data_IF_448091193720
#
_entry.id   IF_448091193720
#
_cell.length_a   1.000
_cell.length_b   1.000
_cell.length_c   1.000
_cell.angle_alpha   90.00
_cell.angle_beta   90.00
_cell.angle_gamma   90.00
#
_symmetry.space_group_name_H-M   'P 1'
#
loop_
_entity.id
_entity.type
_entity.pdbx_description
1 polymer ?
#
# COMPACT_ATOMS: atom_id res chain seq x y z
N UNK A 1 15.06 21.21 -22.26
CA UNK A 1 14.50 20.61 -21.58
C UNK A 1 12.56 20.64 -21.81
N UNK A 2 11.92 19.85 -22.82
CA UNK A 2 10.53 20.14 -23.29
C UNK A 2 9.94 19.02 -22.29
N UNK A 3 8.79 20.25 -21.65
CA UNK A 3 7.87 19.48 -20.74
C UNK A 3 7.34 18.61 -21.16
N UNK A 4 7.09 17.36 -20.36
CA UNK A 4 6.39 15.85 -20.33
C UNK A 4 5.06 15.88 -20.72
N UNK A 5 4.45 17.25 -20.41
CA UNK A 5 2.69 17.40 -20.91
C UNK A 5 2.31 17.31 -21.98
N UNK A 6 3.08 17.47 -23.55
CA UNK A 6 3.04 17.31 -24.49
C UNK A 6 3.58 16.33 -25.33
N UNK A 7 2.91 15.69 -26.34
CA UNK A 7 3.25 14.38 -26.68
C UNK A 7 4.32 14.82 -27.94
N UNK A 8 5.92 14.42 -27.01
CA UNK A 8 6.95 14.97 -27.94
C UNK A 8 7.22 13.61 -28.01
N UNK A 9 7.73 13.69 -29.31
CA UNK A 9 8.97 12.54 -29.81
C UNK A 9 10.07 12.28 -28.84
N UNK A 10 10.28 10.84 -27.97
CA UNK A 10 11.37 10.96 -27.38
C UNK A 10 12.75 10.48 -27.84
N UNK A 11 14.00 11.13 -27.40
CA UNK A 11 15.21 11.42 -28.07
C UNK A 11 16.05 9.89 -27.30
N UNK A 12 16.44 9.03 -28.47
CA UNK A 12 17.02 8.04 -28.44
C UNK A 12 18.53 8.60 -28.07
N UNK A 13 19.17 8.18 -26.63
CA UNK A 13 20.75 8.04 -26.29
C UNK A 13 21.00 6.60 -26.28
N UNK A 14 22.44 7.01 -26.78
CA UNK A 14 23.03 5.97 -26.81
C UNK A 14 24.49 5.80 -25.03
N UNK A 15 24.15 6.82 -24.84
CA UNK A 15 24.73 7.11 -23.45
C UNK A 15 24.42 8.76 -22.95
N UNK A 16 24.41 8.34 -21.60
CA UNK A 16 23.83 9.34 -21.05
C UNK A 16 24.70 9.84 -19.62
N UNK A 17 25.01 10.55 -18.90
CA UNK A 17 25.62 11.08 -17.85
C UNK A 17 24.89 11.88 -16.79
N UNK A 18 24.89 11.15 -15.47
CA UNK A 18 24.21 11.84 -14.23
C UNK A 18 24.39 13.54 -13.66
N UNK A 19 23.75 14.00 -13.34
CA UNK A 19 22.36 13.54 -12.97
C UNK A 19 21.30 14.38 -14.26
N UNK A 20 20.57 13.33 -14.65
CA UNK A 20 19.44 13.35 -15.18
C UNK A 20 18.22 12.41 -15.41
N UNK A 21 16.94 12.42 -15.47
CA UNK A 21 15.85 12.06 -15.38
C UNK A 21 15.69 10.78 -16.96
N UNK A 22 16.11 9.95 -16.86
CA UNK A 22 15.55 9.00 -17.71
C UNK A 22 14.28 7.73 -17.95
N UNK A 23 13.82 7.80 -19.32
CA UNK A 23 12.60 6.87 -19.58
C UNK A 23 13.37 5.74 -20.11
N UNK A 24 13.60 4.55 -19.18
CA UNK A 24 14.21 3.00 -19.62
C UNK A 24 13.29 2.25 -20.46
N UNK A 25 13.44 1.51 -21.60
CA UNK A 25 12.57 0.84 -21.88
C UNK A 25 13.32 -0.49 -22.01
N UNK A 26 13.06 -1.55 -21.91
CA UNK A 26 12.95 -2.81 -22.36
C UNK A 26 12.37 -4.10 -21.70
N UNK A 27 12.63 -5.34 -22.19
CA UNK A 27 11.92 -6.64 -21.72
C UNK A 27 12.26 -6.82 -20.65
N UNK A 28 11.08 -7.51 -19.80
CA UNK A 28 11.33 -7.60 -18.14
C UNK A 28 10.59 -6.44 -17.12
N UNK A 29 10.24 -5.63 -17.30
CA UNK A 29 9.91 -4.49 -16.82
C UNK A 29 8.62 -4.55 -16.39
N UNK A 30 8.06 -5.75 -16.09
CA UNK A 30 6.39 -5.49 -16.19
C UNK A 30 6.08 -5.68 -14.66
N UNK A 31 7.09 -5.86 -13.96
CA UNK A 31 7.00 -6.32 -12.50
C UNK A 31 8.07 -5.68 -11.58
N UNK A 32 8.60 -4.36 -12.16
CA UNK A 32 9.35 -3.52 -11.58
C UNK A 32 8.69 -2.80 -9.98
N UNK A 33 9.21 -2.84 -9.45
CA UNK A 33 8.45 -1.86 -8.16
C UNK A 33 9.14 -0.75 -8.30
N UNK A 34 8.13 0.56 -8.43
CA UNK A 34 8.64 1.66 -8.42
C UNK A 34 8.99 2.02 -6.99
N UNK A 35 10.69 3.13 -6.87
CA UNK A 35 11.03 3.30 -5.78
C UNK A 35 12.38 2.48 -5.74
N UNK A 36 12.72 0.96 -5.94
CA UNK A 36 13.46 0.38 -5.81
C UNK A 36 15.00 1.03 -6.33
N UNK A 37 15.46 0.94 -6.15
CA UNK A 37 17.33 1.08 -6.50
C UNK A 37 17.50 0.08 -8.17
N UNK A 38 17.91 1.43 -8.89
CA UNK A 38 18.89 0.45 -10.27
C UNK A 38 20.16 0.76 -9.90
N UNK A 39 20.52 -0.51 -10.38
CA UNK A 39 22.24 -1.35 -10.62
C UNK A 39 22.28 -2.20 -11.60
N UNK A 40 23.77 -1.47 -11.99
CA UNK A 40 24.44 -1.92 -13.32
C UNK A 40 25.32 -3.08 -12.75
N UNK A 41 24.97 -4.42 -12.81
CA UNK A 41 26.27 -5.20 -12.69
C UNK A 41 27.19 -5.61 -13.59
N UNK A 42 28.23 -5.42 -13.05
CA UNK A 42 29.66 -5.50 -13.80
C UNK A 42 30.03 -6.98 -13.81
N UNK A 43 31.11 -7.81 -14.61
CA UNK A 43 31.57 -8.92 -14.88
C UNK A 43 32.46 -9.34 -13.80
N UNK A 44 32.43 -8.88 -12.60
CA UNK A 44 32.86 -9.91 -11.44
C UNK A 44 32.01 -9.56 -10.11
N UNK A 45 30.66 -8.93 -10.44
CA UNK A 45 29.57 -8.55 -9.33
C UNK A 45 28.98 -9.71 -9.22
N UNK A 46 28.76 -10.08 -7.94
CA UNK A 46 27.79 -11.41 -7.79
C UNK A 46 26.40 -10.76 -7.97
N UNK A 47 25.48 -11.06 -8.76
CA UNK A 47 23.97 -11.13 -9.69
C UNK A 47 23.17 -11.38 -8.43
N UNK A 48 22.87 -12.35 -7.64
CA UNK A 48 22.71 -12.69 -6.11
C UNK A 48 22.67 -11.95 -5.54
N UNK A 49 23.88 -11.29 -4.79
CA UNK A 49 24.07 -10.52 -4.11
C UNK A 49 23.43 -8.98 -4.17
N UNK A 50 23.83 -8.54 -5.13
CA UNK A 50 23.20 -7.50 -5.78
C UNK A 50 21.42 -7.38 -5.95
N UNK A 51 20.60 -8.56 -6.37
CA UNK A 51 19.58 -8.98 -6.53
C UNK A 51 19.30 -8.54 -4.76
N UNK A 52 19.99 -9.11 -3.75
CA UNK A 52 19.60 -8.87 -2.89
C UNK A 52 19.34 -7.72 -1.89
N UNK A 53 20.54 -6.92 -2.28
CA UNK A 53 20.76 -5.37 -2.04
C UNK A 53 19.41 -4.49 -2.75
N UNK A 54 18.83 -5.15 -3.90
CA UNK A 54 17.96 -4.03 -4.63
C UNK A 54 16.76 -4.32 -3.73
N UNK A 55 16.66 -5.66 -3.04
CA UNK A 55 14.85 -6.03 -2.80
C UNK A 55 15.19 -5.44 -1.37
N UNK A 56 16.34 -5.03 -0.65
CA UNK A 56 16.55 -4.95 1.04
C UNK A 56 15.30 -3.83 1.88
N UNK A 57 15.13 -3.20 0.66
CA UNK A 57 14.28 -2.24 1.71
C UNK A 57 12.59 -2.36 1.11
N UNK A 58 12.20 -3.21 0.21
CA UNK A 58 11.36 -3.55 -0.25
C UNK A 58 10.56 -5.13 1.04
N UNK A 59 11.82 -5.89 1.22
CA UNK A 59 11.95 -6.55 1.89
C UNK A 59 11.50 -6.52 3.68
N UNK A 60 11.90 -5.20 3.74
CA UNK A 60 12.06 -4.70 5.43
C UNK A 60 10.48 -3.91 5.45
N UNK A 61 9.55 -3.95 4.60
CA UNK A 61 8.28 -3.63 4.62
C UNK A 61 7.67 -4.10 5.74
N UNK A 62 8.16 -5.37 6.11
CA UNK A 62 7.52 -6.26 6.74
C UNK A 62 7.54 -6.57 8.34
N UNK A 63 8.84 -5.83 8.45
CA UNK A 63 8.98 -4.96 9.92
C UNK A 63 8.09 -4.25 10.72
N UNK A 64 6.68 -3.55 9.32
CA UNK A 64 5.83 -2.94 10.41
C UNK A 64 4.53 -3.58 10.51
N UNK A 65 4.68 -5.21 10.23
CA UNK A 65 3.42 -5.77 10.71
C UNK A 65 3.13 -5.94 12.10
N UNK A 66 1.97 -6.26 12.11
CA UNK A 66 1.43 -6.38 13.57
C UNK A 66 1.58 -8.34 13.70
N UNK A 67 2.48 -8.51 14.48
CA UNK A 67 2.69 -9.88 14.97
C UNK A 67 1.91 -11.37 15.25
N UNK A 68 0.90 -10.34 15.49
CA UNK A 68 -0.51 -11.19 15.68
C UNK A 68 -1.47 -11.11 14.15
N UNK A 69 -0.87 -10.70 13.06
CA UNK A 69 -1.80 -10.50 11.44
C UNK A 69 -2.88 -9.36 12.25
N UNK A 70 -3.28 -8.89 13.12
CA UNK A 70 -4.51 -7.81 13.34
C UNK A 70 -4.43 -6.23 12.61
N UNK A 71 -4.61 -6.58 12.27
CA UNK A 71 -4.74 -4.87 11.42
C UNK A 71 -5.20 -4.60 10.20
N UNK A 72 -4.93 -3.35 9.41
CA UNK A 72 -5.67 -2.98 8.01
C UNK A 72 -4.64 -3.47 7.08
N UNK A 73 -5.10 -3.36 5.96
CA UNK A 73 -4.45 -3.94 4.52
C UNK A 73 -3.98 -2.42 4.01
N UNK A 74 -3.11 -2.81 3.78
CA UNK A 74 -2.65 -1.34 2.63
C UNK A 74 -1.84 -2.11 1.25
N UNK A 75 -2.54 -0.83 0.14
CA UNK A 75 -2.03 -0.88 -0.90
C UNK A 75 -1.48 0.10 -1.84
N UNK A 76 -0.70 -0.14 -2.54
CA UNK A 76 0.04 1.29 -3.03
C UNK A 76 0.96 1.23 -4.32
N UNK A 77 1.32 2.70 -5.11
CA UNK A 77 1.52 2.63 -6.50
C UNK A 77 3.70 2.32 -6.38
N UNK A 78 3.66 2.57 -5.27
CA UNK A 78 5.22 2.32 -4.88
C UNK A 78 5.81 2.50 -3.78
N UNK A 79 7.10 1.81 -3.78
CA UNK A 79 7.47 1.67 -2.24
C UNK A 79 7.74 3.05 -1.59
N UNK A 80 7.67 4.11 -1.78
CA UNK A 80 8.09 5.05 -0.66
C UNK A 80 6.68 6.07 -0.33
N UNK A 81 5.76 5.49 -1.27
CA UNK A 81 4.32 5.68 -0.77
C UNK A 81 3.70 4.83 0.28
N UNK A 82 4.21 4.15 -0.11
CA UNK A 82 3.68 2.41 0.63
C UNK A 82 4.41 3.19 2.44
N UNK A 83 5.87 3.38 2.77
CA UNK A 83 7.04 3.64 3.45
C UNK A 83 5.87 4.57 4.43
N UNK A 84 5.53 5.66 3.54
CA UNK A 84 5.10 7.13 4.15
C UNK A 84 3.92 6.69 4.79
N UNK A 85 2.88 5.74 3.99
CA UNK A 85 1.59 5.16 4.66
C UNK A 85 1.91 4.60 6.25
N UNK A 86 2.78 3.98 6.13
CA UNK A 86 2.93 3.32 7.31
C UNK A 86 3.76 3.79 8.36
N UNK A 87 4.77 4.64 8.28
CA UNK A 87 4.52 5.44 8.91
C UNK A 87 3.97 5.98 9.66
N UNK A 88 2.97 6.50 8.74
CA UNK A 88 1.38 7.23 9.49
C UNK A 88 0.56 6.55 10.11
N UNK A 89 0.18 5.18 9.50
CA UNK A 89 -0.84 4.58 10.37
C UNK A 89 0.35 4.43 11.96
N UNK A 90 1.56 3.75 12.06
CA UNK A 90 2.37 3.97 12.99
C UNK A 90 2.03 4.67 13.99
N UNK A 91 2.40 6.05 13.48
CA UNK A 91 1.83 7.77 14.54
C UNK A 91 0.70 7.35 15.48
N UNK A 92 -0.21 7.01 14.55
CA UNK A 92 -2.19 7.21 14.85
C UNK A 92 -1.86 5.68 15.70
N UNK A 93 -1.14 4.81 16.11
CA UNK A 93 -1.36 3.56 16.73
C UNK A 93 -2.41 2.65 16.08
N UNK A 94 -2.62 2.40 14.83
CA UNK A 94 -3.59 1.45 13.91
C UNK A 94 -1.96 0.59 13.50
N UNK A 95 -2.63 -0.77 13.91
CA UNK A 95 -1.58 -1.65 13.11
C UNK A 95 -2.04 -2.09 11.98
N UNK A 96 -0.38 -2.93 11.37
CA UNK A 96 -1.00 -2.79 9.66
C UNK A 96 -0.72 -4.46 9.97
N UNK A 97 -1.89 -5.14 9.28
CA UNK A 97 -1.55 -6.91 9.21
C UNK A 97 -1.10 -7.08 7.78
N UNK A 98 -1.07 -6.72 6.86
CA UNK A 98 -0.67 -7.15 5.31
C UNK A 98 -0.13 -5.52 4.81
N UNK A 99 0.37 -5.84 3.98
CA UNK A 99 1.05 -4.34 2.50
C UNK A 99 1.21 -4.92 1.07
N UNK A 100 1.12 -4.38 0.40
CA UNK A 100 1.59 -4.67 -0.71
C UNK A 100 1.59 -3.40 -1.56
N UNK A 101 2.51 -3.53 -2.59
CA UNK A 101 2.52 -2.81 -3.96
C UNK A 101 1.79 -3.39 -5.20
N UNK A 102 1.27 -2.31 -6.00
CA UNK A 102 0.27 -2.62 -7.32
C UNK A 102 -0.68 -2.74 -6.97
N UNK A 103 -1.99 -2.88 -7.91
CA UNK A 103 -3.15 -3.10 -8.11
C UNK A 103 -3.85 -4.14 -6.81
N UNK A 104 -5.08 -3.68 -6.35
CA UNK A 104 -5.83 -4.61 -5.12
C UNK A 104 -6.45 -5.77 -5.93
N UNK A 105 -6.40 -6.55 -5.64
CA UNK A 105 -6.40 -8.10 -6.33
C UNK A 105 -7.40 -9.20 -5.13
N UNK A 106 -8.20 -9.87 -5.42
CA UNK A 106 -8.66 -10.56 -4.66
C UNK A 106 -8.05 -11.30 -3.79
N UNK A 107 -6.67 -11.46 -3.66
CA UNK A 107 -5.56 -12.18 -2.54
C UNK A 107 -5.30 -11.26 -1.23
N UNK A 108 -5.43 -9.96 -1.63
CA UNK A 108 -5.00 -8.90 -0.96
C UNK A 108 -6.78 -8.86 0.21
N UNK A 109 -7.89 -8.94 -0.40
CA UNK A 109 -9.12 -9.28 0.60
C UNK A 109 -8.99 -10.03 1.86
N UNK A 110 -8.25 -11.42 1.48
CA UNK A 110 -8.18 -12.29 2.37
C UNK A 110 -8.37 -12.18 4.19
N UNK A 111 -7.10 -11.17 4.36
CA UNK A 111 -6.66 -10.36 5.61
C UNK A 111 -7.80 -9.56 5.73
N UNK A 112 -8.19 -8.58 5.28
CA UNK A 112 -9.67 -7.99 5.74
C UNK A 112 -10.93 -8.77 5.75
N UNK A 113 -11.39 -9.60 5.53
CA UNK A 113 -12.44 -10.81 5.64
C UNK A 113 -12.23 -11.43 6.60
N UNK A 114 -11.27 -11.71 6.82
CA UNK A 114 -10.64 -12.71 8.78
C UNK A 114 -10.62 -11.28 9.60
N UNK A 115 -10.60 -10.49 9.25
CA UNK A 115 -10.63 -8.96 10.45
C UNK A 115 -12.22 -8.59 10.65
N UNK A 116 -13.06 -8.85 10.15
CA UNK A 116 -14.61 -8.72 10.53
C UNK A 116 -14.56 -10.10 11.45
N UNK A 117 -14.01 -11.17 11.90
CA UNK A 117 -14.25 -11.55 13.30
C UNK A 117 -13.67 -11.23 14.13
N UNK A 118 -12.00 -11.13 14.07
CA UNK A 118 -10.99 -10.89 14.69
C UNK A 118 -11.52 -9.40 15.61
N UNK A 119 -11.18 -8.51 14.87
CA UNK A 119 -11.49 -6.69 15.00
C UNK A 119 -11.52 -6.10 13.92
N UNK A 120 -13.68 -5.90 13.80
CA UNK A 120 -14.32 -5.19 13.01
C UNK A 120 -13.60 -4.06 12.32
N UNK A 121 -12.73 -3.07 13.16
CA UNK A 121 -12.21 -1.89 13.28
C UNK A 121 -11.50 -2.09 11.82
N UNK A 122 -10.94 -3.21 11.61
CA UNK A 122 -9.59 -2.99 11.02
C UNK A 122 -10.13 -4.02 9.29
N UNK A 123 -11.38 -4.32 9.36
CA UNK A 123 -12.10 -5.03 8.32
C UNK A 123 -12.43 -3.81 7.06
N UNK A 124 -11.06 -3.54 6.97
CA UNK A 124 -11.08 -2.47 5.36
C UNK A 124 -9.90 -2.62 4.63
N UNK A 125 -9.92 -1.99 3.14
CA UNK A 125 -8.41 -1.88 2.64
C UNK A 125 -8.40 -0.46 2.50
N UNK A 126 -6.43 0.03 2.75
CA UNK A 126 -6.43 1.49 2.18
C UNK A 126 -5.88 1.21 0.78
N UNK A 127 -6.47 1.42 0.03
CA UNK A 127 -5.86 1.72 -1.37
C UNK A 127 -5.26 3.17 -2.12
N UNK A 128 -4.16 3.48 -2.15
CA UNK A 128 -3.31 4.71 -2.11
C UNK A 128 -2.67 4.61 -3.64
N UNK A 129 -2.96 5.53 -4.09
CA UNK A 129 -3.06 5.23 -6.27
C UNK A 129 -2.82 3.99 -7.11
N UNK A 130 -3.94 3.20 -6.48
CA UNK A 130 -3.64 1.65 -7.48
C UNK A 130 -5.07 1.87 -7.59
N UNK A 131 -5.36 1.07 -8.50
CA UNK A 131 -6.78 0.35 -9.28
C UNK A 131 -7.12 -0.86 -8.55
N UNK A 132 -8.24 -0.87 -8.52
CA UNK A 132 -8.91 -2.13 -7.79
C UNK A 132 -9.68 -2.65 -8.98
N UNK A 133 -9.00 -4.17 -8.60
CA UNK A 133 -9.48 -5.40 -9.79
C UNK A 133 -10.58 -5.54 -10.02
N UNK A 134 -11.45 -5.76 -10.56
CA UNK A 134 -13.22 -5.85 -10.62
C UNK A 134 -13.67 -7.17 -9.62
N UNK A 135 -12.64 -8.44 -9.99
CA UNK A 135 -13.16 -9.55 -8.91
C UNK A 135 -12.66 -9.17 -7.44
N UNK A 136 -12.10 -8.00 -7.02
CA UNK A 136 -11.38 -8.11 -5.50
C UNK A 136 -12.54 -7.02 -5.13
N UNK A 137 -13.00 -6.35 -6.13
CA UNK A 137 -14.56 -5.31 -5.50
C UNK A 137 -15.78 -6.16 -5.19
N UNK A 138 -15.79 -7.00 -5.94
CA UNK A 138 -17.09 -7.76 -6.35
C UNK A 138 -16.89 -8.96 -4.81
N UNK A 139 -15.88 -9.21 -4.24
CA UNK A 139 -15.38 -9.97 -3.05
C UNK A 139 -15.34 -8.99 -1.98
N UNK A 140 -15.26 -7.84 -2.16
CA UNK A 140 -15.49 -6.71 -0.79
C UNK A 140 -16.73 -6.85 -0.38
N UNK A 141 -17.33 -6.09 -1.61
CA UNK A 141 -18.91 -6.25 -1.56
C UNK A 141 -19.51 -7.22 -0.83
N UNK A 142 -19.61 -8.67 -1.50
CA UNK A 142 -20.30 -9.33 -1.03
C UNK A 142 -19.23 -9.74 0.16
N UNK A 143 -18.45 -9.36 0.92
CA UNK A 143 -17.27 -9.96 2.32
C UNK A 143 -18.26 -8.45 3.29
N UNK A 144 -19.01 -7.54 2.96
CA UNK A 144 -18.83 -5.91 3.44
C UNK A 144 -17.78 -5.39 4.23
N UNK A 145 -16.79 -5.86 3.41
CA UNK A 145 -15.61 -5.26 3.25
C UNK A 145 -15.57 -3.78 2.88
N UNK A 146 -14.57 -3.03 3.37
CA UNK A 146 -14.33 -1.24 3.05
C UNK A 146 -13.50 -1.40 2.34
N UNK A 147 -13.26 -0.78 0.72
CA UNK A 147 -12.26 -0.22 0.16
C UNK A 147 -11.93 1.34 0.51
N UNK A 148 -11.13 1.63 0.68
CA UNK A 148 -11.01 3.34 0.81
C UNK A 148 -9.73 3.65 -0.26
N UNK A 149 -10.15 4.33 -1.44
CA UNK A 149 -9.25 4.57 -2.40
C UNK A 149 -9.33 5.93 -2.67
N UNK A 150 -7.85 6.35 -2.65
CA UNK A 150 -7.31 7.73 -2.88
C UNK A 150 -5.70 8.28 -3.78
N UNK A 151 -5.58 9.01 -4.57
CA UNK A 151 -4.75 9.50 -5.15
C UNK A 151 -4.24 10.52 -4.40
N UNK A 152 -4.33 11.09 -3.36
CA UNK A 152 -4.09 11.99 -1.86
C UNK A 152 -4.13 11.33 -1.08
N UNK A 153 -2.66 11.23 -0.31
CA UNK A 153 -2.62 10.58 0.48
C UNK A 153 -3.26 11.19 2.26
N UNK A 154 -3.50 11.81 2.38
CA UNK A 154 -4.47 13.04 3.40
C UNK A 154 -5.66 13.05 2.93
N UNK A 155 -6.09 12.45 2.12
CA UNK A 155 -7.66 12.23 1.40
C UNK A 155 -7.73 10.57 2.09
N UNK A 156 -6.87 9.80 1.78
CA UNK A 156 -7.08 8.38 2.33
C UNK A 156 -7.36 8.45 4.24
N UNK A 157 -6.42 9.48 4.31
CA UNK A 157 -5.91 9.99 6.27
C UNK A 157 -7.38 9.96 6.79
N UNK A 158 -7.91 11.29 5.53
CA UNK A 158 -9.12 11.86 6.39
C UNK A 158 -10.35 10.73 6.11
N UNK A 159 -10.47 10.19 5.00
CA UNK A 159 -11.20 8.94 5.05
C UNK A 159 -11.35 7.86 6.15
N UNK A 160 -10.23 7.05 6.40
CA UNK A 160 -9.89 6.33 7.66
C UNK A 160 -10.13 6.53 9.01
N UNK A 161 -9.44 7.90 9.01
CA UNK A 161 -9.94 8.29 10.38
C UNK A 161 -11.10 8.98 10.66
N UNK A 162 -12.09 9.56 10.25
CA UNK A 162 -13.42 9.38 9.99
C UNK A 162 -13.96 7.91 10.37
N UNK A 163 -14.06 7.18 9.48
CA UNK A 163 -14.40 5.91 9.44
C UNK A 163 -14.19 5.51 11.63
N UNK A 164 -13.00 5.71 11.24
CA UNK A 164 -12.64 4.89 12.65
C UNK A 164 -13.92 5.78 13.95
N UNK A 165 -13.56 6.90 14.03
CA UNK A 165 -14.48 8.12 14.69
C UNK A 165 -16.16 7.26 14.86
N UNK A 166 -16.52 7.15 13.46
CA UNK A 166 -17.74 6.62 13.45
C UNK A 166 -18.04 5.54 14.09
N UNK A 167 -17.08 4.50 13.95
CA UNK A 167 -17.24 3.27 14.53
C UNK A 167 -17.04 2.95 16.13
N UNK A 168 -16.21 4.19 16.72
CA UNK A 168 -15.87 4.29 17.84
C UNK A 168 -17.47 4.56 18.33
N UNK A 169 -17.85 5.75 18.27
CA UNK A 169 -19.33 6.37 17.92
C UNK A 169 -20.47 5.39 18.31
N UNK A 170 -20.27 4.24 17.27
CA UNK A 170 -21.40 3.61 17.52
C UNK A 170 -21.39 2.73 17.86
N UNK A 171 -20.07 2.02 18.60
CA UNK A 171 -20.17 1.12 19.61
C UNK A 171 -20.02 1.30 20.62
N UNK A 172 -19.51 2.96 21.10
CA UNK A 172 -20.20 3.23 22.01
C UNK A 172 -21.94 3.34 22.43
N UNK A 173 -22.47 3.74 21.93
CA UNK A 173 -23.96 3.61 21.29
C UNK A 173 -24.31 2.06 21.62
N UNK A 174 -23.82 1.28 20.82
CA UNK A 174 -24.25 -0.35 21.36
C UNK A 174 -23.71 -0.76 22.84
N UNK A 175 -22.93 -0.27 23.26
CA UNK A 175 -22.38 -1.08 24.07
C UNK A 175 -23.47 -0.28 25.72
N UNK A 176 -23.79 1.17 25.34
CA UNK A 176 -24.57 2.15 26.13
C UNK A 176 -25.67 1.69 26.61
N UNK A 177 -26.51 0.37 25.48
CA UNK A 177 -27.69 0.17 25.56
C UNK A 177 -27.45 -1.40 26.37
N UNK A 178 -26.28 -1.95 26.64
CA UNK A 178 -26.25 -3.39 27.44
C UNK A 178 -25.46 -2.83 28.65
N UNK A 179 -24.89 -1.73 28.91
CA UNK A 179 -24.40 -1.46 29.76
C UNK A 179 -25.20 -1.31 31.18
N UNK A 180 -24.97 -2.39 32.09
CA UNK A 180 -25.33 -2.02 33.54
C UNK A 180 -24.80 -1.04 34.59
N UNK A 181 -25.02 -0.24 34.84
CA UNK A 181 -24.79 0.77 35.88
C UNK A 181 -24.98 0.46 37.02
N UNK A 182 -23.43 -0.12 37.70
CA UNK A 182 -23.78 -0.23 39.32
C UNK A 182 -24.23 0.91 40.02
N UNK A 183 -24.74 0.63 40.87
CA UNK A 183 -25.66 1.66 41.95
C UNK A 183 -24.78 2.21 42.38
#
# INVERSE_FOLDING_TARGET
>A
MKELRVRSEFVHHKEIKAAMAVKLVGIGFENVIPGTPLLVVKPHDDRDEIGELVMRDASSISNNFSADGVGVTVQSSTLGALEALLSFLKDMKVPVGDAGIGPVRKKDLNLSILMKRRDPRYAIVLAFDVPIADDAREIAESNEVKIFEAQIIYKLFDMFTQYLKDYEKLEKERLSKVAVFPA
#
